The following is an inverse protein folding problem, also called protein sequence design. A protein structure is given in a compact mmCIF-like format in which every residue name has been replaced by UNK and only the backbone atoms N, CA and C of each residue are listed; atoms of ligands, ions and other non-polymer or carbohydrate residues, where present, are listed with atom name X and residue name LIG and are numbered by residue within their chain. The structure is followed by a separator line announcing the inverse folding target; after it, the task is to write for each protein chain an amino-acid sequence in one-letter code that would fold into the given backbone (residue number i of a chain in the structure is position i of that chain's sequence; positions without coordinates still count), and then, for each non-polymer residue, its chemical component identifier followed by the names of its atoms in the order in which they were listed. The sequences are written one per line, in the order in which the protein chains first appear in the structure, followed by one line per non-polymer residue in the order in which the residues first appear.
data_IF_067146098926
#
_entry.id   IF_067146098926
#
_cell.length_a   1.000
_cell.length_b   1.000
_cell.length_c   1.000
_cell.angle_alpha   90.00
_cell.angle_beta   90.00
_cell.angle_gamma   90.00
#
_symmetry.space_group_name_H-M   'P 1'
#
loop_
_entity.id
_entity.type
_entity.pdbx_description
1 polymer ?
#
# COMPACT_ATOMS: atom_id res chain seq x y z
N UNK A 1 50.42 1.62 -19.15
CA UNK A 1 49.44 2.80 -17.71
C UNK A 1 48.51 2.32 -18.41
N UNK A 2 47.45 1.48 -17.92
CA UNK A 2 46.41 0.98 -18.06
C UNK A 2 45.20 1.36 -16.50
N UNK A 3 44.55 2.43 -17.92
CA UNK A 3 43.08 2.78 -16.84
C UNK A 3 42.38 1.98 -16.62
N UNK A 4 41.95 1.10 -15.14
CA UNK A 4 41.24 0.27 -15.03
C UNK A 4 40.39 1.54 -14.57
N UNK A 5 39.35 1.67 -15.28
CA UNK A 5 37.94 2.10 -14.81
C UNK A 5 36.99 0.96 -14.11
N UNK A 6 37.59 0.76 -12.55
CA UNK A 6 36.68 0.48 -11.87
C UNK A 6 35.11 0.45 -12.42
N UNK A 7 34.59 -0.66 -12.79
CA UNK A 7 33.00 0.11 -12.82
C UNK A 7 32.20 0.32 -11.63
N UNK A 8 32.10 1.56 -11.00
CA UNK A 8 30.90 1.69 -10.26
C UNK A 8 30.19 1.15 -10.41
N UNK A 9 29.96 -0.12 -10.41
CA UNK A 9 28.38 -0.89 -10.09
C UNK A 9 27.33 0.07 -9.56
N UNK A 10 26.67 0.75 -10.29
CA UNK A 10 25.82 1.64 -10.53
C UNK A 10 24.52 0.93 -9.84
N UNK A 11 24.81 0.25 -8.67
CA UNK A 11 24.13 -0.95 -7.91
C UNK A 11 22.40 -0.30 -7.75
N UNK A 12 21.52 -1.19 -8.67
CA UNK A 12 20.20 -0.36 -8.46
C UNK A 12 19.69 -0.64 -7.19
N UNK A 13 18.98 0.21 -6.57
CA UNK A 13 18.43 0.93 -5.40
C UNK A 13 16.77 -0.15 -5.14
N UNK A 14 16.58 -0.14 -6.59
CA UNK A 14 14.97 -0.54 -6.78
C UNK A 14 14.74 -1.35 -7.98
N UNK A 15 14.65 -2.73 -7.90
CA UNK A 15 14.64 -3.56 -9.01
C UNK A 15 13.85 -3.16 -10.09
N UNK A 16 13.78 -3.39 -11.48
CA UNK A 16 12.62 -2.93 -12.13
C UNK A 16 11.38 -3.57 -11.86
N UNK A 17 11.36 -5.12 -11.50
CA UNK A 17 10.32 -5.96 -11.44
C UNK A 17 9.32 -4.90 -9.57
N UNK A 18 10.40 -4.32 -8.65
CA UNK A 18 9.30 -3.73 -7.79
C UNK A 18 9.16 -2.15 -8.04
N UNK A 19 9.46 -1.65 -8.73
CA UNK A 19 9.17 -0.46 -9.61
C UNK A 19 7.99 -0.34 -10.37
N UNK A 20 8.02 -1.34 -11.18
CA UNK A 20 6.69 -1.72 -12.13
C UNK A 20 5.40 -2.18 -10.78
N UNK A 21 5.72 -3.19 -9.98
CA UNK A 21 4.36 -3.33 -8.96
C UNK A 21 4.71 -1.99 -8.55
N UNK A 22 4.98 -0.99 -8.06
CA UNK A 22 4.90 -0.14 -7.13
C UNK A 22 4.10 0.55 -7.86
N UNK A 23 4.53 1.47 -8.95
CA UNK A 23 3.47 1.97 -9.95
C UNK A 23 2.08 1.70 -10.49
N UNK A 24 1.97 0.32 -10.31
CA UNK A 24 0.76 -0.30 -10.84
C UNK A 24 0.28 -0.08 -9.41
N UNK A 25 0.67 -0.49 -8.22
CA UNK A 25 -0.30 -0.62 -6.77
C UNK A 25 -0.69 1.20 -6.58
N UNK A 26 0.30 2.31 -7.36
CA UNK A 26 -0.05 3.27 -6.43
C UNK A 26 -1.30 3.79 -7.82
N UNK A 27 -1.37 3.20 -9.32
CA UNK A 27 -2.83 3.52 -10.15
C UNK A 27 -4.22 2.64 -9.69
N UNK A 28 -3.99 1.87 -8.82
CA UNK A 28 -4.79 0.79 -8.63
C UNK A 28 -5.70 1.57 -7.46
N UNK A 29 -4.81 1.56 -6.55
CA UNK A 29 -5.03 2.90 -4.72
C UNK A 29 -5.86 3.46 -5.34
N UNK A 30 -5.46 4.61 -6.45
CA UNK A 30 -6.14 5.95 -7.11
C UNK A 30 -7.54 4.92 -7.25
N UNK A 31 -7.79 4.59 -8.18
CA UNK A 31 -8.85 4.12 -8.57
C UNK A 31 -9.77 3.14 -7.76
N UNK A 32 -9.03 2.29 -6.76
CA UNK A 32 -10.17 1.81 -5.49
C UNK A 32 -10.86 2.58 -4.50
N UNK A 33 -9.56 3.69 -3.92
CA UNK A 33 -10.16 4.70 -3.16
C UNK A 33 -11.26 5.53 -3.89
N UNK A 34 -11.08 6.03 -4.99
CA UNK A 34 -11.97 7.20 -5.53
C UNK A 34 -13.62 6.43 -5.99
N UNK A 35 -13.34 5.35 -5.96
CA UNK A 35 -14.54 4.66 -6.61
C UNK A 35 -15.25 3.75 -5.54
N UNK A 36 -14.59 3.94 -4.42
CA UNK A 36 -14.93 3.47 -2.70
C UNK A 36 -15.14 4.23 -1.91
N UNK A 37 -14.74 5.44 -2.37
CA UNK A 37 -15.70 6.65 -1.55
C UNK A 37 -17.26 6.82 -2.29
N UNK A 38 -17.77 6.49 -3.85
CA UNK A 38 -18.57 6.73 -4.57
C UNK A 38 -19.70 5.82 -3.90
N UNK A 39 -19.00 4.33 -3.91
CA UNK A 39 -19.85 3.56 -2.97
C UNK A 39 -20.03 3.41 -1.77
N UNK A 40 -19.10 3.88 -0.83
CA UNK A 40 -19.53 4.94 0.14
C UNK A 40 -20.70 5.41 0.69
N UNK A 41 -20.57 6.53 -0.18
CA UNK A 41 -21.87 7.81 -0.43
C UNK A 41 -23.03 7.02 -0.92
N UNK A 42 -22.92 6.31 -1.37
CA UNK A 42 -24.70 5.24 -1.66
C UNK A 42 -24.74 4.68 -1.14
N UNK A 43 -24.39 3.76 0.39
CA UNK A 43 -24.87 3.67 1.61
C UNK A 43 -23.73 3.86 2.45
N UNK A 44 -24.12 4.65 3.05
CA UNK A 44 -23.26 5.36 4.34
C UNK A 44 -22.89 4.62 5.40
N UNK A 45 -21.88 3.82 5.92
CA UNK A 45 -21.53 3.34 7.61
C UNK A 45 -21.80 4.77 8.40
N UNK A 46 -21.74 6.36 8.16
CA UNK A 46 -21.43 7.11 9.44
C UNK A 46 -22.03 8.78 8.74
N UNK A 47 -22.34 9.50 9.17
CA UNK A 47 -23.18 10.75 8.51
C UNK A 47 -21.92 11.13 8.26
N UNK A 48 -21.52 11.23 7.03
CA UNK A 48 -21.08 12.00 5.92
C UNK A 48 -20.68 11.68 4.93
N UNK A 49 -20.23 12.58 4.03
CA UNK A 49 -19.56 11.48 2.46
C UNK A 49 -19.02 12.48 1.66
N UNK A 50 -18.25 12.25 1.39
CA UNK A 50 -16.64 12.14 0.46
C UNK A 50 -17.53 13.44 -0.64
N UNK A 51 -16.33 14.36 -1.29
CA UNK A 51 -17.03 15.14 -2.31
C UNK A 51 -17.24 14.45 -3.87
N UNK A 52 -18.23 14.67 -4.09
CA UNK A 52 -18.39 13.76 -5.26
C UNK A 52 -17.52 13.77 -6.92
N UNK A 53 -17.22 15.09 -6.30
CA UNK A 53 -15.81 15.43 -7.77
C UNK A 53 -14.76 14.80 -7.45
N UNK A 54 -14.43 14.35 -6.02
CA UNK A 54 -13.48 13.64 -6.27
C UNK A 54 -13.79 12.18 -5.98
N UNK A 55 -14.26 11.79 -6.71
CA UNK A 55 -15.28 10.60 -6.74
C UNK A 55 -15.24 9.82 -8.18
N UNK A 56 -15.05 8.70 -8.32
CA UNK A 56 -15.04 7.88 -9.67
C UNK A 56 -15.73 7.09 -9.78
N UNK A 57 -16.54 7.28 -11.42
CA UNK A 57 -17.44 6.50 -11.63
C UNK A 57 -18.81 7.23 -11.95
N UNK A 58 -18.86 8.40 -11.40
CA UNK A 58 -19.96 9.19 -11.44
C UNK A 58 -21.39 9.02 -10.71
N UNK A 59 -21.76 7.53 -11.02
CA UNK A 59 -23.01 6.52 -10.62
C UNK A 59 -22.56 5.56 -9.81
N UNK A 60 -23.66 5.14 -9.30
CA UNK A 60 -23.54 3.68 -7.86
C UNK A 60 -22.59 2.49 -9.01
N UNK A 61 -23.25 2.24 -10.33
CA UNK A 61 -22.87 0.84 -11.16
C UNK A 61 -21.24 1.55 -11.69
N UNK A 62 -21.26 2.87 -12.24
CA UNK A 62 -20.09 3.60 -13.03
C UNK A 62 -18.91 2.62 -11.77
N UNK A 63 -19.31 3.58 -10.47
CA UNK A 63 -18.16 3.28 -9.31
C UNK A 63 -18.12 1.77 -9.34
N UNK A 64 -18.73 0.96 -9.12
CA UNK A 64 -18.62 -0.83 -8.96
C UNK A 64 -17.90 -0.78 -10.08
N UNK A 65 -17.99 -0.68 -11.53
CA UNK A 65 -17.55 -0.76 -12.48
C UNK A 65 -16.11 -0.83 -12.20
N UNK A 66 -15.65 0.42 -12.11
CA UNK A 66 -14.34 1.06 -11.67
C UNK A 66 -13.93 0.31 -10.63
N UNK A 67 -14.34 -0.44 -9.63
CA UNK A 67 -13.59 -0.55 -8.56
C UNK A 67 -13.31 -2.35 -8.43
N UNK A 68 -14.21 -2.55 -9.18
CA UNK A 68 -13.62 -4.09 -9.90
C UNK A 68 -12.55 -4.09 -11.16
N UNK A 69 -12.72 -3.49 -11.87
CA UNK A 69 -11.64 -2.93 -12.50
C UNK A 69 -10.23 -3.05 -11.71
N UNK A 70 -10.29 -2.30 -10.31
CA UNK A 70 -9.14 -1.94 -9.66
C UNK A 70 -9.01 -2.61 -8.63
N UNK A 71 -9.69 -3.58 -8.34
CA UNK A 71 -9.74 -4.52 -7.64
C UNK A 71 -8.90 -5.71 -8.26
N UNK A 72 -8.91 -6.23 -9.69
CA UNK A 72 -8.04 -6.84 -10.53
C UNK A 72 -6.63 -6.55 -10.43
N UNK A 73 -6.61 -5.14 -10.71
CA UNK A 73 -5.30 -4.66 -11.09
C UNK A 73 -4.89 -4.88 -9.29
N UNK A 74 -5.09 -4.27 -8.54
CA UNK A 74 -4.62 -4.51 -6.74
C UNK A 74 -4.67 -6.10 -6.56
N UNK A 75 -5.44 -6.71 -6.90
CA UNK A 75 -5.42 -8.03 -6.28
C UNK A 75 -3.99 -8.85 -6.83
N UNK A 76 -4.16 -9.26 -8.27
CA UNK A 76 -2.81 -9.42 -8.85
C UNK A 76 -1.46 -9.34 -8.98
N UNK A 77 -1.21 -7.62 -9.10
CA UNK A 77 -0.41 -7.04 -9.00
C UNK A 77 0.31 -7.15 -7.13
N UNK A 78 -0.80 -7.18 -6.37
CA UNK A 78 -0.04 -7.50 -4.94
C UNK A 78 0.14 -9.20 -4.73
N UNK A 79 -0.74 -9.43 -5.17
CA UNK A 79 -0.32 -11.47 -5.75
C UNK A 79 1.26 -11.55 -6.48
N UNK A 80 1.32 -10.43 -7.19
CA UNK A 80 2.86 -10.96 -8.17
C UNK A 80 4.20 -10.35 -7.39
N UNK A 81 3.62 -9.12 -6.35
CA UNK A 81 4.94 -8.31 -5.18
C UNK A 81 4.86 -9.56 -4.26
N UNK A 82 3.69 -10.25 -3.73
CA UNK A 82 4.10 -10.78 -2.77
C UNK A 82 4.84 -12.02 -3.07
N UNK A 83 4.32 -13.04 -3.91
CA UNK A 83 5.48 -13.88 -4.49
C UNK A 83 6.64 -13.19 -4.94
N UNK A 84 6.84 -12.71 -5.71
CA UNK A 84 8.52 -11.97 -5.80
C UNK A 84 9.30 -11.50 -4.59
N UNK A 85 8.45 -11.09 -3.63
CA UNK A 85 9.18 -10.66 -2.50
C UNK A 85 9.36 -12.35 -1.39
N UNK A 86 8.73 -13.08 -1.84
CA UNK A 86 9.05 -14.07 -1.26
C UNK A 86 9.73 -15.34 -1.59
N UNK A 87 9.64 -15.34 -2.86
CA UNK A 87 10.56 -16.41 -3.75
C UNK A 87 12.19 -15.78 -4.02
N UNK A 88 12.20 -14.65 -4.05
CA UNK A 88 13.38 -13.44 -3.80
C UNK A 88 14.26 -13.69 -2.79
N UNK A 89 13.95 -14.20 -1.55
CA UNK A 89 14.11 -13.93 -0.32
C UNK A 89 14.15 -12.93 0.36
N UNK A 90 14.00 -11.68 -0.55
CA UNK A 90 14.15 -9.98 0.05
C UNK A 90 13.21 -9.90 1.49
N UNK A 91 11.77 -10.34 1.43
CA UNK A 91 10.81 -10.51 2.21
C UNK A 91 11.98 -10.58 4.09
N UNK A 92 12.36 -11.77 3.88
CA UNK A 92 13.25 -11.67 5.21
C UNK A 92 14.32 -11.12 5.17
N UNK A 93 15.12 -10.78 4.34
CA UNK A 93 16.44 -9.43 4.31
C UNK A 93 15.96 -8.37 4.43
N UNK A 94 14.69 -7.58 4.32
CA UNK A 94 14.42 -6.23 4.09
C UNK A 94 13.60 -6.03 5.43
N UNK A 95 12.47 -7.30 5.53
CA UNK A 95 11.69 -6.52 6.64
C UNK A 95 12.08 -7.04 8.54
N UNK A 96 12.89 -8.03 8.38
CA UNK A 96 13.57 -8.62 9.69
C UNK A 96 14.93 -8.33 10.06
N UNK A 97 15.65 -8.27 11.52
CA UNK A 97 14.84 -8.58 12.15
C UNK A 97 13.68 -7.42 12.37
N UNK A 98 12.49 -7.49 13.26
CA UNK A 98 11.91 -6.33 14.02
C UNK A 98 12.74 -5.84 15.35
N UNK A 99 12.26 -4.90 15.79
CA UNK A 99 12.90 -4.78 17.36
C UNK A 99 11.97 -3.86 17.80
N UNK A 100 11.06 -4.08 19.27
CA UNK A 100 10.51 -3.52 19.57
C UNK A 100 10.97 -2.09 20.20
N UNK A 101 12.26 -2.44 20.53
CA UNK A 101 13.28 -1.24 21.27
C UNK A 101 13.66 -0.03 20.46
N UNK A 102 14.32 -0.47 19.39
CA UNK A 102 14.15 -0.07 18.17
C UNK A 102 13.26 0.80 17.34
N UNK A 103 12.14 0.02 17.14
CA UNK A 103 10.95 0.79 17.14
C UNK A 103 10.19 2.27 17.83
N UNK A 104 10.43 1.96 19.21
CA UNK A 104 9.86 3.09 19.83
C UNK A 104 11.17 4.48 19.94
N UNK A 105 12.18 4.52 19.78
CA UNK A 105 13.40 5.21 19.02
C UNK A 105 13.41 5.74 18.39
N UNK A 106 13.21 5.00 17.01
CA UNK A 106 12.45 5.61 16.10
C UNK A 106 11.62 6.13 15.98
N UNK A 107 10.13 5.75 16.52
CA UNK A 107 9.18 6.44 16.66
C UNK A 107 9.27 8.39 17.23
N UNK A 108 10.53 8.20 18.26
CA UNK A 108 10.85 9.44 19.04
C UNK A 108 11.64 10.15 18.25
N UNK A 109 12.65 9.83 17.60
CA UNK A 109 13.24 10.54 16.47
C UNK A 109 12.04 11.26 15.37
N UNK A 110 11.26 10.09 14.74
CA UNK A 110 10.32 10.99 13.55
C UNK A 110 9.61 12.02 14.24
N UNK A 111 9.05 11.93 15.59
CA UNK A 111 8.30 12.81 16.15
C UNK A 111 8.96 14.34 16.16
N UNK A 112 10.07 14.18 16.23
CA UNK A 112 11.39 14.86 16.44
C UNK A 112 12.11 15.57 15.46
N UNK A 113 11.77 15.36 13.82
CA UNK A 113 11.84 15.20 12.71
C UNK A 113 13.70 15.25 12.42
N UNK A 114 14.22 14.63 13.27
CA UNK A 114 15.53 13.73 13.16
C UNK A 114 15.82 12.55 12.44
N UNK A 115 14.48 11.84 11.80
CA UNK A 115 14.65 10.79 11.52
C UNK A 115 16.48 10.67 10.25
N UNK A 116 17.26 10.39 10.39
CA UNK A 116 18.61 10.08 9.42
C UNK A 116 17.87 8.75 8.12
N UNK A 117 17.85 9.98 6.95
CA UNK A 117 17.42 9.07 5.94
C UNK A 117 18.45 9.03 4.90
N UNK A 118 19.60 8.81 5.67
CA UNK A 118 20.72 9.13 4.79
C UNK A 118 21.28 7.74 3.86
N UNK A 119 20.41 6.57 3.88
CA UNK A 119 21.04 5.64 3.36
C UNK A 119 19.56 5.07 2.57
N UNK A 120 19.09 5.43 1.20
CA UNK A 120 18.07 4.86 0.55
C UNK A 120 17.68 3.14 0.86
N UNK A 121 18.49 2.47 1.03
CA UNK A 121 18.61 1.29 0.75
C UNK A 121 18.50 0.41 2.07
N UNK A 122 18.21 1.12 3.41
CA UNK A 122 17.81 0.39 4.72
C UNK A 122 16.92 1.31 5.08
N UNK A 123 15.94 0.88 5.44
CA UNK A 123 14.23 0.48 6.35
C UNK A 123 14.99 1.15 7.62
N UNK A 124 14.41 2.18 8.20
CA UNK A 124 14.23 2.35 9.58
C UNK A 124 13.38 1.69 10.14
N UNK A 125 13.34 1.25 11.22
CA UNK A 125 12.36 0.48 12.39
C UNK A 125 10.45 0.85 11.58
N UNK A 126 10.67 2.31 12.10
CA UNK A 126 8.98 2.82 11.82
C UNK A 126 8.59 2.68 10.14
N UNK A 127 9.62 2.48 9.53
CA UNK A 127 9.47 2.41 7.43
C UNK A 127 8.83 0.88 7.77
N UNK A 128 9.77 -0.01 8.45
CA UNK A 128 9.83 -1.53 8.47
C UNK A 128 8.53 -2.09 8.30
N UNK A 129 7.86 -1.46 10.32
CA UNK A 129 6.53 -1.61 10.43
C UNK A 129 5.41 -1.15 9.94
N UNK A 130 5.70 -0.05 9.00
CA UNK A 130 4.81 0.90 8.64
C UNK A 130 4.28 0.08 6.88
N UNK A 131 5.84 -0.31 6.14
CA UNK A 131 5.43 -1.28 5.23
C UNK A 131 4.71 -2.73 5.09
N UNK A 132 5.09 -2.98 6.31
CA UNK A 132 4.49 -4.92 6.52
C UNK A 132 3.14 -4.13 7.06
N UNK A 133 2.40 -3.17 8.07
CA UNK A 133 1.49 -3.15 8.02
C UNK A 133 0.85 -3.08 6.53
N UNK A 134 1.32 -1.93 5.64
CA UNK A 134 0.39 -1.48 4.57
C UNK A 134 -0.36 -3.06 3.44
N UNK A 135 1.14 -3.83 3.42
CA UNK A 135 0.61 -5.00 2.94
C UNK A 135 -0.17 -5.76 3.84
N UNK A 136 -0.43 -5.88 5.45
CA UNK A 136 -1.25 -6.30 6.03
C UNK A 136 -2.69 -5.41 5.70
N UNK A 137 -2.83 -4.73 5.73
CA UNK A 137 -4.10 -3.74 5.41
C UNK A 137 -4.60 -3.75 4.06
N UNK A 138 -3.94 -4.46 3.15
CA UNK A 138 -4.42 -4.81 1.50
C UNK A 138 -4.59 -5.89 1.66
N UNK A 139 -4.13 -7.09 2.31
CA UNK A 139 -4.27 -8.23 2.53
C UNK A 139 -6.33 -8.32 3.39
N UNK A 140 -6.21 -7.73 3.77
CA UNK A 140 -7.64 -7.70 5.00
C UNK A 140 -8.66 -6.60 4.28
N UNK A 141 -8.00 -5.74 3.33
CA UNK A 141 -8.79 -4.98 2.44
C UNK A 141 -9.30 -5.96 1.40
N UNK A 142 -8.37 -6.62 0.58
CA UNK A 142 -9.04 -7.79 -0.05
C UNK A 142 -10.05 -8.79 0.04
N UNK A 143 -9.59 -9.46 1.47
CA UNK A 143 -10.42 -10.17 2.07
C UNK A 143 -12.05 -9.92 2.20
N UNK A 144 -11.82 -8.53 2.38
CA UNK A 144 -13.40 -7.98 3.15
C UNK A 144 -13.88 -7.56 2.13
N UNK A 145 -13.33 -6.85 0.90
CA UNK A 145 -14.18 -6.88 -0.44
C UNK A 145 -14.74 -7.72 -0.91
N UNK A 146 -14.18 -9.13 -1.21
CA UNK A 146 -14.54 -10.64 -1.20
C UNK A 146 -15.32 -11.24 -0.82
N UNK A 147 -15.70 -10.80 0.36
CA UNK A 147 -16.98 -10.86 1.20
C UNK A 147 -18.14 -9.67 1.08
N UNK A 148 -18.04 -8.83 0.09
CA UNK A 148 -18.71 -7.87 0.25
C UNK A 148 -19.30 -7.91 -1.51
N UNK A 149 -18.53 -8.39 -2.50
CA UNK A 149 -18.46 -8.42 -3.94
C UNK A 149 -19.68 -9.82 -3.77
N UNK A 150 -19.24 -10.92 -3.34
CA UNK A 150 -19.36 -12.84 -3.21
C UNK A 150 -19.92 -13.31 -1.69
N UNK A 151 -20.18 -12.33 -1.76
CA UNK A 151 -20.75 -13.12 0.27
C UNK A 151 -21.11 -14.66 0.09
N UNK A 152 -22.01 -15.17 -0.50
CA UNK A 152 -22.42 -16.24 -0.68
C UNK A 152 -21.63 -17.06 -1.60
N UNK A 153 -20.87 -16.88 -1.98
CA UNK A 153 -19.58 -17.75 -2.69
C UNK A 153 -18.65 -18.07 -1.58
N UNK A 154 -18.25 -16.94 -0.77
CA UNK A 154 -17.16 -17.33 0.25
C UNK A 154 -17.95 -17.23 1.44
N UNK A 155 -18.89 -18.23 1.79
CA UNK A 155 -19.74 -17.92 3.09
C UNK A 155 -18.46 -18.27 4.47
N UNK A 156 -17.43 -19.50 4.63
CA UNK A 156 -16.65 -19.15 5.78
C UNK A 156 -16.00 -17.88 5.99
N UNK A 157 -15.44 -17.80 5.02
CA UNK A 157 -14.99 -15.77 5.20
C UNK A 157 -16.01 -14.69 5.29
N UNK A 158 -16.92 -14.86 5.28
CA UNK A 158 -18.22 -14.03 5.75
C UNK A 158 -18.06 -14.01 7.45
N UNK A 159 -18.18 -15.35 7.38
CA UNK A 159 -18.34 -16.15 9.07
C UNK A 159 -17.07 -15.69 9.61
N UNK A 160 -15.96 -15.66 9.52
CA UNK A 160 -14.70 -15.48 9.96
C UNK A 160 -14.38 -13.63 10.03
N UNK A 161 -15.55 -12.99 9.11
CA UNK A 161 -15.16 -11.59 9.53
C UNK A 161 -16.29 -11.25 10.17
N UNK A 162 -16.91 -11.92 10.62
CA UNK A 162 -18.41 -11.67 11.53
C UNK A 162 -19.66 -11.29 11.18
N UNK A 163 -19.55 -11.60 9.42
CA UNK A 163 -20.70 -11.48 8.99
C UNK A 163 -20.59 -10.19 7.64
N UNK A 164 -21.89 -9.96 6.61
CA UNK A 164 -21.52 -8.73 5.98
C UNK A 164 -21.27 -7.88 6.19
N UNK A 165 -21.85 -7.17 7.34
CA UNK A 165 -22.20 -5.35 7.86
C UNK A 165 -20.24 -5.82 8.97
N UNK A 166 -20.07 -6.42 9.17
CA UNK A 166 -18.62 -6.32 10.51
C UNK A 166 -17.88 -6.61 8.62
N UNK A 167 -17.82 -7.07 7.92
CA UNK A 167 -17.23 -6.83 6.70
C UNK A 167 -16.89 -5.51 5.96
N UNK A 168 -18.22 -4.74 5.74
CA UNK A 168 -18.32 -3.28 5.43
C UNK A 168 -17.34 -2.26 6.22
N UNK A 169 -17.39 -2.30 7.88
CA UNK A 169 -16.78 -1.86 8.80
C UNK A 169 -15.12 -2.10 8.38
N UNK A 170 -14.47 -3.56 8.31
CA UNK A 170 -13.61 -3.92 8.17
C UNK A 170 -12.87 -3.52 6.97
N UNK A 171 -13.56 -3.44 5.40
CA UNK A 171 -13.39 -3.02 4.80
C UNK A 171 -13.11 -1.23 4.45
N UNK A 172 -13.82 -1.12 5.37
CA UNK A 172 -13.77 0.66 5.59
C UNK A 172 -12.50 1.15 6.19
N UNK A 173 -12.11 0.73 7.20
CA UNK A 173 -11.37 1.10 8.22
C UNK A 173 -10.33 0.74 7.64
N UNK A 174 -9.76 -0.35 6.90
CA UNK A 174 -8.43 -1.33 6.17
C UNK A 174 -8.56 -0.22 5.23
N UNK A 175 -9.36 0.37 4.82
CA UNK A 175 -9.24 1.39 3.49
C UNK A 175 -9.13 3.18 3.86
N UNK A 176 -9.71 2.91 4.91
CA UNK A 176 -8.96 4.27 5.66
C UNK A 176 -7.45 4.68 6.56
N UNK A 177 -7.31 3.66 7.35
CA UNK A 177 -6.10 3.33 6.89
C UNK A 177 -5.23 3.47 6.28
N UNK A 178 -5.36 2.57 4.83
CA UNK A 178 -4.16 2.59 3.68
C UNK A 178 -3.99 4.41 3.01
N UNK A 179 -5.20 4.96 3.08
CA UNK A 179 -5.33 6.46 2.95
C UNK A 179 -4.44 7.33 3.53
N UNK A 180 -5.17 6.91 4.67
CA UNK A 180 -3.68 8.27 5.74
C UNK A 180 -2.13 7.09 5.45
N UNK A 181 -1.73 6.76 5.28
CA UNK A 181 -0.64 6.01 5.16
C UNK A 181 -0.45 6.57 4.09
N UNK A 182 -1.05 6.64 2.91
CA UNK A 182 -0.50 7.02 1.39
C UNK A 182 -0.33 8.63 1.42
N UNK A 183 -1.32 9.37 2.39
CA UNK A 183 -0.90 10.84 2.54
C UNK A 183 0.76 11.20 3.07
N UNK A 184 0.43 9.97 4.34
CA UNK A 184 1.94 10.54 5.15
C UNK A 184 3.10 10.36 4.27
N UNK A 185 2.81 9.10 3.36
CA UNK A 185 4.12 8.64 2.51
C UNK A 185 4.23 9.56 1.26
N UNK A 186 3.34 10.17 0.85
CA UNK A 186 3.56 11.59 -0.62
C UNK A 186 4.19 12.65 0.65
N UNK A 187 3.89 12.82 1.56
CA UNK A 187 4.47 14.24 2.43
C UNK A 187 5.85 13.56 2.42
N UNK A 188 6.45 12.95 2.87
CA UNK A 188 7.91 12.03 3.21
C UNK A 188 8.37 11.93 1.80
N UNK A 189 7.79 11.54 0.76
CA UNK A 189 8.41 12.10 -0.34
C UNK A 189 8.27 13.28 -1.42
N UNK A 190 7.39 13.78 -0.67
CA UNK A 190 7.73 15.57 -1.14
C UNK A 190 8.82 16.30 -0.10
N UNK A 191 9.34 15.75 1.23
CA UNK A 191 9.96 16.46 2.06
C UNK A 191 11.59 15.84 1.47
N UNK A 192 11.12 14.63 0.77
CA UNK A 192 12.55 14.20 0.20
C UNK A 192 13.01 13.85 -0.92
N UNK A 193 12.90 14.48 -2.12
CA UNK A 193 12.38 13.76 -3.59
C UNK A 193 13.24 13.01 -4.31
N UNK A 194 14.87 12.78 -4.11
CA UNK A 194 15.39 11.70 -4.00
C UNK A 194 15.26 10.52 -4.09
N UNK A 195 13.76 10.30 -2.93
CA UNK A 195 13.44 8.90 -3.00
C UNK A 195 12.32 8.99 -4.19
N UNK A 196 11.40 9.81 -4.42
CA UNK A 196 10.63 9.44 -5.68
C UNK A 196 12.05 9.67 -6.74
N UNK A 197 13.23 10.27 -7.02
CA UNK A 197 13.69 9.78 -8.39
C UNK A 197 14.87 8.43 -8.29
N UNK A 198 15.06 8.08 -7.43
CA UNK A 198 15.28 6.84 -7.19
C UNK A 198 13.74 5.30 -7.41
N UNK A 199 12.73 6.01 -7.09
CA UNK A 199 11.42 4.88 -7.39
C UNK A 199 11.29 4.70 -8.96
N UNK A 200 11.66 5.82 -9.24
CA UNK A 200 11.99 6.13 -10.89
C UNK A 200 12.66 5.59 -11.92
N UNK A 201 13.78 6.38 -11.82
CA UNK A 201 15.26 5.57 -12.41
C UNK A 201 15.65 4.50 -11.75
N UNK A 202 15.19 3.86 -10.52
CA UNK A 202 15.95 2.68 -9.78
C UNK A 202 17.62 3.26 -9.08
N UNK A 203 17.90 3.93 -8.95
CA UNK A 203 19.01 4.56 -8.84
C UNK A 203 19.01 6.39 -8.46
#
# INVERSE_FOLDING_TARGET
MSLTLTPEQRQTVHPLWLRLTHWLNALAMLIMVTSGWRIYNASPLFNFSFFNELTLGGWLGGALQWHFAGMWLFGINGLCYLLLNLTSGRFKRKYWPLSPKQFLADVGAALRGRLQHADLRHYNMVQRVAYLSVMLLGVISALSGLVLWKSVQFPLLRTLLGGYEAARYIHFFAMSALVAFVAIHLVMVALVPRTLLAMLRGR
#
